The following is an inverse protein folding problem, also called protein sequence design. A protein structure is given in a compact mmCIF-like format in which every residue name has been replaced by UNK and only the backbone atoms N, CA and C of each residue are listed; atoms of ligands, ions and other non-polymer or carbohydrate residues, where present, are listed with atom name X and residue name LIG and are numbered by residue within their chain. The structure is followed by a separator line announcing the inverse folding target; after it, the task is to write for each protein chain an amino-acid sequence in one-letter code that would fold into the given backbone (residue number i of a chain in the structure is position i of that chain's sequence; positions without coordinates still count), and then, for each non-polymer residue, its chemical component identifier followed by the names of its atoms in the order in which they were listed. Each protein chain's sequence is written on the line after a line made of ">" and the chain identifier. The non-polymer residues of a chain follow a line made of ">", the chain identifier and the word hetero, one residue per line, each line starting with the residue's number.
data_IF_673034895380
#
_entry.id   IF_673034895380
#
_cell.length_a   1.000
_cell.length_b   1.000
_cell.length_c   1.000
_cell.angle_alpha   90.00
_cell.angle_beta   90.00
_cell.angle_gamma   90.00
#
_symmetry.space_group_name_H-M   'P 1'
#
loop_
_entity.id
_entity.type
_entity.pdbx_description
1 polymer ?
#
# COMPACT_ATOMS: atom_id res chain seq x y z
N UNK A 1 18.08 -1.59 -30.07
CA UNK A 1 18.53 -0.91 -28.62
C UNK A 1 17.10 -0.96 -28.22
N UNK A 2 16.59 -2.66 -27.90
CA UNK A 2 15.80 -2.60 -26.51
C UNK A 2 16.14 -2.24 -25.20
N UNK A 3 15.11 -1.16 -25.12
CA UNK A 3 15.14 0.15 -23.64
C UNK A 3 14.07 -0.56 -22.88
N UNK A 4 14.32 -1.14 -21.77
CA UNK A 4 13.62 -1.43 -20.57
C UNK A 4 13.21 0.02 -19.95
N UNK A 5 11.62 -0.20 -20.29
CA UNK A 5 10.89 0.73 -19.05
C UNK A 5 10.40 0.49 -18.26
N UNK A 6 10.56 1.14 -16.97
CA UNK A 6 10.35 1.21 -15.75
C UNK A 6 9.32 1.95 -15.36
N UNK A 7 8.21 1.43 -14.52
CA UNK A 7 7.04 2.62 -13.90
C UNK A 7 7.32 2.73 -12.42
N UNK A 8 8.03 4.02 -12.31
CA UNK A 8 8.07 4.31 -11.30
C UNK A 8 6.64 5.42 -10.23
N UNK A 9 5.76 5.64 -11.17
CA UNK A 9 4.31 5.72 -10.88
C UNK A 9 3.69 5.49 -11.84
N UNK A 10 2.29 4.27 -11.16
CA UNK A 10 0.96 3.96 -11.90
C UNK A 10 -0.38 4.83 -11.43
N UNK A 11 -1.03 5.16 -11.99
CA UNK A 11 -2.30 6.36 -11.94
C UNK A 11 -3.24 5.44 -12.43
N UNK A 12 -4.29 4.53 -12.10
CA UNK A 12 -5.26 3.80 -12.34
C UNK A 12 -6.58 4.20 -11.63
N UNK A 13 -6.51 5.23 -11.07
CA UNK A 13 -7.48 6.14 -10.49
C UNK A 13 -8.87 6.60 -11.48
N UNK A 14 -9.76 6.52 -10.59
CA UNK A 14 -11.52 6.81 -11.42
C UNK A 14 -11.27 5.42 -12.77
N UNK A 15 -11.13 3.95 -12.35
CA UNK A 15 -11.51 3.27 -13.55
C UNK A 15 -12.43 2.08 -13.22
N UNK A 16 -12.02 0.90 -13.93
CA UNK A 16 -12.93 -0.77 -13.36
C UNK A 16 -12.01 -1.50 -12.81
N UNK A 17 -11.18 -1.13 -12.46
CA UNK A 17 -10.03 -1.99 -11.33
C UNK A 17 -10.76 -2.82 -10.56
N UNK A 18 -10.58 -4.41 -10.58
CA UNK A 18 -11.55 -5.09 -9.29
C UNK A 18 -10.03 -5.77 -8.78
N UNK A 19 -10.57 -6.85 -8.04
CA UNK A 19 -9.74 -7.90 -7.48
C UNK A 19 -8.76 -8.36 -8.32
N UNK A 20 -8.97 -8.78 -9.06
CA UNK A 20 -8.33 -10.10 -10.46
C UNK A 20 -7.16 -8.82 -10.76
N UNK A 21 -7.54 -7.34 -10.88
CA UNK A 21 -6.76 -5.86 -11.86
C UNK A 21 -5.52 -5.92 -10.74
N UNK A 22 -6.21 -5.92 -9.25
CA UNK A 22 -4.82 -6.22 -8.08
C UNK A 22 -3.90 -6.94 -8.44
N UNK A 23 -4.60 -8.25 -8.71
CA UNK A 23 -3.77 -9.18 -8.49
C UNK A 23 -2.41 -8.88 -9.55
N UNK A 24 -3.34 -9.07 -10.88
CA UNK A 24 -1.92 -8.27 -11.63
C UNK A 24 -0.72 -7.62 -11.61
N UNK A 25 -1.76 -6.52 -10.97
CA UNK A 25 -0.37 -5.87 -10.50
C UNK A 25 0.24 -6.10 -9.47
N UNK A 26 0.36 -7.37 -8.72
CA UNK A 26 1.03 -8.18 -8.08
C UNK A 26 2.45 -8.04 -8.74
N UNK A 27 2.00 -8.81 -9.34
CA UNK A 27 3.30 -9.28 -10.90
C UNK A 27 3.56 -8.02 -10.94
N UNK A 28 3.67 -6.70 -11.75
CA UNK A 28 4.42 -5.63 -11.67
C UNK A 28 5.25 -5.18 -10.45
N UNK A 29 4.66 -5.43 -9.12
CA UNK A 29 5.82 -5.28 -7.93
C UNK A 29 6.75 -6.41 -7.48
N UNK A 30 7.32 -7.77 -8.69
CA UNK A 30 7.57 -8.67 -8.29
C UNK A 30 8.67 -8.47 -9.34
N UNK A 31 8.26 -8.18 -11.15
CA UNK A 31 8.12 -8.37 -12.21
C UNK A 31 10.05 -8.27 -12.60
N UNK A 32 10.56 -6.85 -12.31
CA UNK A 32 11.99 -6.03 -12.71
C UNK A 32 12.09 -4.84 -11.33
N UNK A 33 13.51 -4.33 -10.90
CA UNK A 33 13.61 -3.37 -10.89
C UNK A 33 14.03 -1.80 -11.39
N UNK A 34 13.32 -0.66 -11.62
CA UNK A 34 12.83 -0.37 -10.18
C UNK A 34 11.62 -0.72 -10.24
N UNK A 35 10.87 -1.07 -8.64
CA UNK A 35 9.94 -1.49 -8.73
C UNK A 35 8.95 0.15 -8.44
N UNK A 36 7.62 -0.22 -8.66
CA UNK A 36 6.75 1.20 -8.48
C UNK A 36 6.65 1.90 -6.76
N UNK A 37 7.10 3.20 -7.05
CA UNK A 37 6.88 4.22 -5.80
C UNK A 37 5.67 4.82 -5.37
N UNK A 38 4.63 4.85 -6.28
CA UNK A 38 3.44 5.16 -6.52
C UNK A 38 2.12 4.07 -7.18
N UNK A 39 1.36 3.81 -6.64
CA UNK A 39 0.29 2.93 -7.14
C UNK A 39 -0.87 3.44 -6.63
N UNK A 40 -1.46 4.39 -7.38
CA UNK A 40 -3.35 5.06 -6.94
C UNK A 40 -3.82 4.79 -7.74
N UNK A 41 -4.97 3.58 -6.83
CA UNK A 41 -6.03 2.72 -7.45
C UNK A 41 -7.59 3.21 -6.48
N UNK A 42 -7.59 4.90 -6.25
CA UNK A 42 -8.51 5.37 -5.66
C UNK A 42 -10.00 5.28 -6.66
N UNK A 43 -11.04 5.12 -6.35
CA UNK A 43 -12.11 4.95 -6.92
C UNK A 43 -12.30 3.46 -8.31
N UNK A 44 -12.12 2.59 -7.90
CA UNK A 44 -12.05 1.53 -8.38
C UNK A 44 -13.40 0.62 -7.54
N UNK A 45 -12.86 -0.75 -8.06
CA UNK A 45 -14.13 -1.38 -7.36
C UNK A 45 -13.18 -2.65 -6.64
N UNK A 46 -12.15 -2.53 -5.88
CA UNK A 46 -11.61 -3.28 -4.99
C UNK A 46 -12.14 -3.45 -3.77
N UNK A 47 -12.09 -4.80 -3.45
CA UNK A 47 -12.65 -5.27 -2.01
C UNK A 47 -11.21 -5.09 -1.20
N UNK A 48 -11.09 -5.07 0.48
CA UNK A 48 -10.55 -5.57 1.07
C UNK A 48 -9.06 -6.63 0.75
N UNK A 49 -9.52 -7.90 0.61
CA UNK A 49 -8.54 -8.81 0.25
C UNK A 49 -7.75 -8.46 -0.65
N UNK A 50 -8.36 -7.38 -1.73
CA UNK A 50 -7.43 -7.06 -3.05
C UNK A 50 -6.59 -5.96 -2.39
N UNK A 51 -6.74 -4.82 -1.51
CA UNK A 51 -5.71 -4.41 -0.59
C UNK A 51 -5.26 -5.28 0.33
N UNK A 52 -5.09 -6.63 0.78
CA UNK A 52 -4.52 -7.49 1.42
C UNK A 52 -3.43 -7.61 0.38
N UNK A 53 -3.95 -8.55 -0.39
CA UNK A 53 -3.11 -8.97 -2.22
C UNK A 53 -1.86 -7.73 -2.41
N UNK A 54 -2.39 -6.53 -2.37
CA UNK A 54 -1.45 -5.47 -3.07
C UNK A 54 0.21 -5.44 -1.57
N UNK A 55 -0.41 -5.31 -0.63
CA UNK A 55 -0.08 -4.91 0.85
C UNK A 55 1.29 -6.42 1.04
N UNK A 56 0.89 -7.45 0.82
CA UNK A 56 1.54 -8.66 1.17
C UNK A 56 2.45 -8.89 -0.21
N UNK A 57 2.53 -8.66 -1.26
CA UNK A 57 2.72 -8.32 -2.35
C UNK A 57 4.07 -7.74 -1.82
N UNK A 58 3.81 -6.43 -1.95
CA UNK A 58 4.79 -5.47 -1.09
C UNK A 58 6.00 -5.55 -0.34
N UNK A 59 5.51 -6.45 0.51
CA UNK A 59 5.78 -6.99 1.93
C UNK A 59 7.20 -8.40 1.32
N UNK A 60 6.62 -8.81 0.44
CA UNK A 60 7.23 -10.17 -0.39
C UNK A 60 8.36 -9.70 -1.17
N UNK A 61 7.96 -8.36 -2.19
CA UNK A 61 8.80 -8.19 -2.96
C UNK A 61 10.83 -7.68 -2.53
N UNK A 62 11.51 -8.57 -3.28
CA UNK A 62 12.85 -8.19 -2.55
C UNK A 62 13.05 -6.65 -3.05
N UNK A 63 12.14 -5.91 -4.03
CA UNK A 63 12.30 -4.96 -4.37
C UNK A 63 11.91 -3.77 -3.35
N UNK A 64 10.95 -3.81 -2.37
CA UNK A 64 10.86 -3.09 -1.12
C UNK A 64 11.78 -3.36 -0.34
N UNK A 65 12.70 -2.34 0.24
CA UNK A 65 11.72 -0.85 0.11
C UNK A 65 13.24 -0.30 -1.27
N UNK A 66 12.32 0.47 -1.69
CA UNK A 66 12.56 1.26 -3.31
C UNK A 66 14.23 1.76 -2.77
N UNK A 67 14.89 1.90 -3.95
CA UNK A 67 16.42 2.92 -4.01
C UNK A 67 16.21 4.17 -3.75
N UNK A 68 15.04 4.80 -3.97
CA UNK A 68 14.58 6.33 -3.62
C UNK A 68 14.24 6.10 -2.25
N UNK A 69 14.32 5.17 -1.59
CA UNK A 69 13.70 4.94 -0.02
C UNK A 69 12.93 5.65 0.59
N UNK A 70 11.81 5.47 0.23
CA UNK A 70 10.46 6.45 0.06
C UNK A 70 9.71 5.40 0.14
N UNK A 71 8.59 4.91 1.12
CA UNK A 71 7.45 3.90 1.09
C UNK A 71 6.96 3.68 -0.29
N UNK A 72 6.03 2.51 -0.53
CA UNK A 72 5.20 2.70 -1.50
C UNK A 72 4.12 3.55 -1.40
N UNK A 73 3.73 4.34 -2.38
CA UNK A 73 2.53 5.23 -1.80
C UNK A 73 1.47 4.46 -2.52
N UNK A 74 0.27 3.52 -1.89
CA UNK A 74 -0.48 3.15 -2.39
C UNK A 74 -1.46 3.33 -1.78
N UNK A 75 -2.90 4.16 -2.66
CA UNK A 75 -3.65 5.13 -3.01
C UNK A 75 -4.88 4.17 -3.01
N UNK A 76 -5.59 3.59 -2.25
CA UNK A 76 -7.23 2.81 -2.47
C UNK A 76 -8.01 3.40 -1.56
N UNK A 77 -8.36 4.73 -1.51
CA UNK A 77 -9.68 5.39 -1.33
C UNK A 77 -10.87 5.63 -2.00
N UNK A 78 -11.50 5.32 -1.19
CA UNK A 78 -13.35 5.54 -2.01
C UNK A 78 -13.03 5.04 -3.36
N UNK A 79 -13.30 3.65 -2.64
CA UNK A 79 -13.73 2.47 -3.68
C UNK A 79 -15.34 2.36 -3.94
N UNK A 80 -15.73 2.45 -5.22
CA UNK A 80 -16.39 2.09 -5.92
C UNK A 80 -17.44 0.76 -5.47
N UNK A 81 -17.47 0.23 -4.72
CA UNK A 81 -17.61 -1.27 -4.21
C UNK A 81 -17.97 -0.97 -2.36
N UNK A 82 -19.11 -1.22 -1.63
CA UNK A 82 -19.17 -1.11 -0.45
C UNK A 82 -18.15 -2.16 0.90
N UNK A 83 -17.73 -1.58 1.26
CA UNK A 83 -16.76 -2.10 2.21
C UNK A 83 -17.25 -2.06 3.46
N UNK A 84 -17.53 -3.42 4.12
CA UNK A 84 -18.23 -4.02 5.35
C UNK A 84 -17.69 -3.15 6.72
N UNK A 85 -18.60 -2.31 7.17
CA UNK A 85 -18.22 -1.10 8.71
C UNK A 85 -17.93 -0.26 7.91
N UNK A 86 -17.86 0.40 6.69
CA UNK A 86 -17.27 2.01 6.23
C UNK A 86 -18.97 2.35 6.08
N UNK A 87 -19.09 3.73 6.63
CA UNK A 87 -20.04 4.44 6.45
C UNK A 87 -19.57 5.97 6.27
N UNK A 88 -20.30 6.32 4.93
CA UNK A 88 -19.94 7.56 4.19
C UNK A 88 -20.28 8.57 5.12
N UNK A 89 -19.31 9.23 5.28
CA UNK A 89 -19.61 10.56 6.83
C UNK A 89 -18.95 10.29 7.74
N UNK A 90 -18.81 9.26 8.29
CA UNK A 90 -18.36 8.64 9.68
C UNK A 90 -17.35 8.65 9.62
N UNK A 91 -16.47 9.65 9.95
CA UNK A 91 -14.83 9.69 9.71
C UNK A 91 -14.39 9.38 11.04
N UNK A 92 -14.82 9.50 11.97
CA UNK A 92 -14.53 8.85 13.71
C UNK A 92 -14.58 6.88 13.64
N UNK A 93 -15.74 6.42 13.08
CA UNK A 93 -15.71 5.01 13.11
C UNK A 93 -14.98 4.47 12.23
N UNK A 94 -15.24 4.89 10.64
CA UNK A 94 -14.25 4.59 9.84
C UNK A 94 -12.25 4.35 10.41
N UNK A 95 -12.29 5.54 10.49
CA UNK A 95 -10.82 5.82 11.18
C UNK A 95 -10.35 4.87 12.12
N UNK A 96 -11.52 4.57 13.06
CA UNK A 96 -11.26 3.47 14.20
C UNK A 96 -11.19 2.15 13.28
N UNK A 97 -12.00 2.26 12.24
CA UNK A 97 -12.34 0.58 11.42
C UNK A 97 -10.84 0.30 10.58
N UNK A 98 -10.14 1.48 9.88
CA UNK A 98 -8.87 1.30 8.95
C UNK A 98 -7.75 1.24 10.21
N UNK A 99 -7.97 1.17 11.75
CA UNK A 99 -6.80 1.07 12.45
C UNK A 99 -6.87 -0.57 12.94
N UNK A 100 -7.99 -0.93 13.16
CA UNK A 100 -8.07 -2.25 13.07
C UNK A 100 -6.99 -2.81 11.81
N UNK A 101 -8.17 -2.64 10.51
CA UNK A 101 -7.29 -3.53 9.47
C UNK A 101 -6.05 -2.99 9.28
N UNK A 102 -5.66 -2.53 9.20
CA UNK A 102 -3.70 -1.81 9.86
C UNK A 102 -3.31 -2.87 10.48
N UNK A 103 -3.27 -3.02 11.91
CA UNK A 103 -2.72 -4.06 12.94
C UNK A 103 -2.88 -5.62 12.11
N UNK A 104 -3.87 -6.07 11.48
CA UNK A 104 -3.77 -7.20 10.76
C UNK A 104 -2.94 -6.98 9.46
N UNK A 105 -2.99 -5.84 8.75
CA UNK A 105 -2.66 -5.82 8.11
C UNK A 105 -1.00 -5.74 7.94
N UNK A 106 -0.39 -5.07 9.14
CA UNK A 106 1.10 -4.82 9.45
C UNK A 106 1.56 -7.22 9.76
N UNK A 107 0.32 -7.41 10.40
CA UNK A 107 0.61 -9.17 10.78
C UNK A 107 0.50 -9.76 9.34
N UNK A 108 -0.15 -9.68 8.22
CA UNK A 108 -0.05 -9.90 7.24
C UNK A 108 1.46 -9.90 6.51
N UNK A 109 1.73 -8.83 6.41
CA UNK A 109 2.95 -7.92 5.73
C UNK A 109 4.43 -9.16 6.36
N UNK A 110 4.25 -8.60 7.56
CA UNK A 110 5.50 -9.21 8.33
C UNK A 110 5.58 -11.11 8.84
N UNK A 111 4.47 -11.12 8.14
CA UNK A 111 4.29 -12.93 8.19
C UNK A 111 4.80 -13.27 6.02
N UNK A 112 4.59 -12.63 5.29
CA UNK A 112 4.50 -12.34 4.01
C UNK A 112 6.06 -12.22 4.00
N UNK A 113 6.42 -11.52 4.35
CA UNK A 113 8.16 -10.96 4.53
C UNK A 113 9.39 -11.74 4.68
N UNK A 114 9.03 -12.45 6.15
CA UNK A 114 9.62 -13.84 6.45
C UNK A 114 9.83 -14.73 6.13
N UNK A 115 8.16 -15.15 5.47
CA UNK A 115 8.24 -16.34 4.20
C UNK A 115 8.96 -16.34 3.12
N UNK A 116 9.75 -14.93 2.73
CA UNK A 116 10.49 -14.99 1.78
C UNK A 116 12.05 -14.51 1.97
N UNK A 117 12.01 -14.62 2.97
CA UNK A 117 13.50 -14.77 4.20
C UNK A 117 13.91 -13.54 3.57
N UNK A 118 13.02 -12.24 3.52
CA UNK A 118 13.61 -11.17 3.75
C UNK A 118 14.35 -9.74 4.75
N UNK A 119 14.98 -9.20 4.80
CA UNK A 119 15.17 -8.75 5.92
C UNK A 119 14.22 -7.61 6.29
N UNK A 120 14.01 -7.70 7.80
CA UNK A 120 13.20 -7.08 8.86
C UNK A 120 13.37 -5.71 8.32
N UNK A 121 11.89 -5.22 8.64
CA UNK A 121 11.53 -3.44 8.32
C UNK A 121 11.20 -2.74 9.66
N UNK A 122 11.75 -1.57 10.11
CA UNK A 122 11.07 -1.23 11.43
C UNK A 122 9.49 -1.37 11.45
N UNK A 123 9.04 -0.62 10.52
CA UNK A 123 7.38 -0.47 10.04
C UNK A 123 7.57 -0.75 9.00
N UNK A 124 5.97 -1.45 8.78
CA UNK A 124 5.60 -2.09 7.62
C UNK A 124 4.74 -1.09 7.24
N UNK A 125 3.55 -0.13 7.67
CA UNK A 125 2.98 0.61 7.07
C UNK A 125 2.82 2.32 7.99
N UNK A 126 2.82 3.09 7.14
CA UNK A 126 2.41 4.77 7.65
C UNK A 126 1.07 4.85 7.49
N UNK A 127 -0.05 5.26 8.60
CA UNK A 127 -1.15 5.30 8.71
C UNK A 127 -1.28 7.01 8.64
N UNK A 128 -0.99 7.50 7.40
CA UNK A 128 -1.32 8.60 6.98
C UNK A 128 -2.59 9.05 6.88
N UNK A 129 -3.76 9.31 7.96
CA UNK A 129 -5.11 9.65 7.92
C UNK A 129 -5.20 10.60 7.09
N UNK A 130 -4.88 11.70 7.35
CA UNK A 130 -5.41 13.03 6.24
C UNK A 130 -3.73 13.31 4.98
N UNK A 131 -3.58 12.25 4.28
CA UNK A 131 -2.63 12.71 3.27
C UNK A 131 -1.46 13.20 3.47
N UNK A 132 -1.17 13.77 4.69
CA UNK A 132 0.34 14.08 4.32
C UNK A 132 1.05 13.65 6.25
N UNK A 133 1.36 11.88 5.80
CA UNK A 133 2.49 11.68 6.59
C UNK A 133 3.79 13.09 7.25
N UNK A 134 3.71 14.22 8.06
CA UNK A 134 4.67 14.51 8.52
C UNK A 134 5.79 14.08 8.95
N UNK A 135 5.76 12.57 9.29
CA UNK A 135 6.30 11.86 10.28
C UNK A 135 7.77 11.86 9.56
N UNK A 136 9.51 12.13 10.21
CA UNK A 136 10.28 12.32 9.59
C UNK A 136 10.77 10.64 8.89
N UNK A 137 9.98 9.85 9.31
CA UNK A 137 9.98 8.26 9.00
C UNK A 137 9.52 8.16 7.48
N UNK A 138 8.70 8.70 6.86
CA UNK A 138 8.14 8.93 5.81
C UNK A 138 8.69 9.48 4.60
N UNK A 139 9.78 11.10 4.66
CA UNK A 139 10.68 11.40 3.88
C UNK A 139 11.47 11.43 4.40
N UNK A 140 12.26 10.63 4.91
CA UNK A 140 14.10 10.53 5.41
C UNK A 140 14.36 9.07 5.87
N UNK A 141 14.12 8.17 5.08
CA UNK A 141 14.99 6.75 5.48
C UNK A 141 16.30 6.39 5.66
N UNK A 142 16.50 6.26 6.77
CA UNK A 142 18.03 5.93 6.99
C UNK A 142 17.75 4.74 7.69
N UNK A 143 18.94 3.80 7.34
CA UNK A 143 19.47 2.42 7.98
C UNK A 143 20.07 2.66 9.71
N UNK A 144 19.11 1.33 10.55
CA UNK A 144 19.92 2.52 11.66
C UNK A 144 19.91 0.35 12.16
N UNK A 145 20.07 -0.26 13.35
CA UNK A 145 20.03 -1.67 13.97
C UNK A 145 19.68 -2.41 13.02
N UNK A 146 19.88 -2.36 12.31
CA UNK A 146 19.99 -3.47 10.78
C UNK A 146 18.68 -3.43 10.48
N UNK A 147 17.70 -2.23 10.43
CA UNK A 147 16.46 -2.47 9.84
C UNK A 147 16.53 -1.00 9.14
N UNK A 148 15.88 -0.44 8.19
CA UNK A 148 15.22 0.87 7.94
C UNK A 148 14.22 1.59 8.77
N UNK A 149 14.59 2.60 8.84
CA UNK A 149 13.70 3.20 9.45
C UNK A 149 12.19 3.48 9.11
N UNK A 150 12.42 3.76 7.92
CA UNK A 150 11.00 4.09 7.27
C UNK A 150 9.73 3.02 6.56
N UNK A 151 8.66 3.40 6.93
CA UNK A 151 7.44 1.91 6.62
C UNK A 151 7.78 1.74 4.98
N UNK A 152 7.28 0.12 4.79
CA UNK A 152 7.40 0.10 3.44
C UNK A 152 6.25 0.18 2.71
N UNK A 153 5.16 0.51 3.00
CA UNK A 153 4.07 1.21 2.61
C UNK A 153 3.57 2.15 3.45
N UNK A 154 2.76 3.03 2.22
CA UNK A 154 1.90 4.79 2.86
C UNK A 154 0.98 3.98 2.26
N UNK A 155 -0.63 3.95 3.10
CA UNK A 155 -1.83 4.25 2.39
C UNK A 155 -2.48 4.63 2.74
N UNK A 156 -2.39 6.13 2.57
CA UNK A 156 -3.00 7.51 2.74
C UNK A 156 -4.86 7.06 2.50
N UNK A 157 -5.36 8.28 3.52
CA UNK A 157 -7.02 8.11 3.33
C UNK A 157 -7.96 7.00 3.21
N UNK A 158 -7.18 5.79 3.69
CA UNK A 158 -7.81 4.65 3.35
C UNK A 158 -9.26 4.63 4.43
N UNK A 159 -9.34 5.73 5.51
CA UNK A 159 -10.67 5.78 5.75
C UNK A 159 -11.64 6.31 5.29
N UNK A 160 -11.72 6.73 4.34
CA UNK A 160 -12.31 7.42 3.09
C UNK A 160 -12.69 6.62 2.15
N UNK A 161 -13.80 5.60 2.66
CA UNK A 161 -14.15 4.52 1.66
C UNK A 161 -15.70 5.24 1.33
N UNK A 162 -16.31 4.65 -0.23
CA UNK A 162 -17.39 5.67 -0.22
C UNK A 162 -17.83 4.95 -1.37
N UNK A 163 -19.01 4.18 -1.22
CA UNK A 163 -19.76 3.24 -1.93
C UNK A 163 -21.10 4.22 -2.05
N UNK A 164 -21.20 4.90 -3.39
CA UNK A 164 -21.79 6.02 -3.91
C UNK A 164 -22.70 4.93 -4.15
N UNK A 165 -24.33 4.32 -4.12
CA UNK A 165 -25.06 3.93 -4.80
C UNK A 165 -25.48 3.88 -6.14
#
# INVERSE_FOLDING_TARGET
>A
VTGQVSVVNLRLHKNRVGNAGAQALTHLMHAEAPAPEEIHLSHNYLKPCAVKCLLTAAAASVHYPTRSRRPLWLRVERQCVPWKGFVPGADAENQARVEEMLRWANRWMSHARDEVCLPRVSYMLCQAWKGECTANSCKWSHWAQGAWSCPLVHVPFLWNQSAND
#
